data_IF_871717112684
#
_entry.id   IF_871717112684
#
_cell.length_a   1.000
_cell.length_b   1.000
_cell.length_c   1.000
_cell.angle_alpha   90.00
_cell.angle_beta   90.00
_cell.angle_gamma   90.00
#
_symmetry.space_group_name_H-M   'P 1'
#
loop_
_entity.id
_entity.type
_entity.pdbx_description
1 polymer ?
#
# COMPACT_ATOMS: atom_id res chain seq x y z
N UNK A 1 13.19 17.27 17.19
CA UNK A 1 13.35 18.95 17.14
C UNK A 1 12.00 18.96 16.54
N UNK A 2 11.17 19.93 17.14
CA UNK A 2 9.76 20.24 16.55
C UNK A 2 9.76 21.08 16.02
N UNK A 3 9.53 20.88 14.59
CA UNK A 3 9.51 21.99 13.56
C UNK A 3 8.68 23.24 13.83
N UNK A 4 9.26 24.57 13.41
CA UNK A 4 8.82 25.73 13.59
C UNK A 4 7.77 25.74 12.41
N UNK A 5 6.74 26.95 13.06
CA UNK A 5 5.39 27.25 12.59
C UNK A 5 5.62 27.88 11.03
N UNK A 6 7.03 28.50 10.91
CA UNK A 6 7.47 28.56 9.62
C UNK A 6 7.90 27.76 8.47
N UNK A 7 8.45 26.65 9.29
CA UNK A 7 9.05 25.62 8.48
C UNK A 7 7.66 24.67 7.94
N UNK A 8 6.80 24.57 8.86
CA UNK A 8 5.55 23.71 8.63
C UNK A 8 4.59 24.60 7.48
N UNK A 9 4.53 26.32 7.73
CA UNK A 9 3.70 26.92 6.81
C UNK A 9 4.84 26.61 4.86
N UNK A 10 6.00 26.18 5.59
CA UNK A 10 6.82 26.19 3.70
C UNK A 10 6.53 25.14 3.36
N UNK A 11 6.34 23.85 3.64
CA UNK A 11 6.09 22.29 3.59
C UNK A 11 4.87 22.27 3.38
N UNK A 12 4.08 23.28 4.16
CA UNK A 12 2.56 23.13 3.11
C UNK A 12 2.54 23.93 1.97
N UNK A 13 2.86 25.37 1.87
CA UNK A 13 2.97 25.66 0.46
C UNK A 13 3.64 24.66 -0.73
N UNK A 14 4.55 24.14 -0.35
CA UNK A 14 5.73 23.20 -1.48
C UNK A 14 4.52 21.77 -1.52
N UNK A 15 4.05 21.18 -0.84
CA UNK A 15 2.89 20.00 -0.43
C UNK A 15 1.35 20.40 -1.40
N UNK A 16 1.05 21.76 -1.29
CA UNK A 16 -0.01 22.72 -2.24
C UNK A 16 0.22 22.52 -3.76
N UNK A 17 1.31 22.91 -4.22
CA UNK A 17 1.72 23.29 -5.69
C UNK A 17 2.32 21.77 -6.76
N UNK A 18 2.05 20.47 -5.34
CA UNK A 18 2.51 19.23 -6.37
C UNK A 18 1.19 18.94 -6.60
N UNK A 19 1.52 17.77 -7.97
CA UNK A 19 0.36 17.22 -8.48
C UNK A 19 0.06 15.89 -7.88
N UNK A 20 -0.73 15.54 -7.95
CA UNK A 20 -1.30 14.47 -7.35
C UNK A 20 -0.53 13.26 -6.97
N UNK A 21 0.21 12.83 -8.46
CA UNK A 21 1.31 11.40 -8.45
C UNK A 21 1.98 12.21 -7.46
N UNK A 22 2.83 13.31 -7.71
CA UNK A 22 4.28 13.58 -6.84
C UNK A 22 3.84 13.93 -5.10
N UNK A 23 2.61 14.18 -5.10
CA UNK A 23 1.65 14.16 -3.47
C UNK A 23 2.10 12.96 -3.26
N UNK A 24 1.55 11.91 -4.07
CA UNK A 24 1.32 10.25 -3.76
C UNK A 24 2.68 9.65 -3.59
N UNK A 25 3.56 9.89 -4.37
CA UNK A 25 4.91 9.68 -4.88
C UNK A 25 5.97 10.36 -3.38
N UNK A 26 5.82 11.31 -2.68
CA UNK A 26 6.44 12.29 -0.75
C UNK A 26 5.30 10.92 0.14
N UNK A 27 4.57 10.02 -0.28
CA UNK A 27 3.92 9.47 0.88
C UNK A 27 4.15 8.00 1.12
N UNK A 28 4.95 7.28 -0.22
CA UNK A 28 5.28 6.30 -0.10
C UNK A 28 7.05 6.33 0.43
N UNK A 29 6.91 5.25 1.79
CA UNK A 29 7.94 4.53 2.13
C UNK A 29 8.85 4.08 1.55
N UNK A 30 8.30 3.02 0.91
CA UNK A 30 8.66 1.93 0.34
C UNK A 30 7.93 1.74 -1.40
N UNK A 31 8.64 1.81 -2.70
CA UNK A 31 8.03 0.55 -3.87
C UNK A 31 8.12 -0.58 -3.76
N UNK A 32 6.91 -1.60 -3.70
CA UNK A 32 7.46 -2.83 -4.11
C UNK A 32 7.11 -3.24 -5.05
N UNK A 33 8.10 -3.97 -6.48
CA UNK A 33 7.13 -4.15 -7.91
C UNK A 33 7.77 -5.50 -7.71
N UNK A 34 6.51 -6.17 -7.90
CA UNK A 34 6.11 -7.39 -8.72
C UNK A 34 5.85 -7.96 -9.49
N UNK A 35 7.12 -8.74 -10.09
CA UNK A 35 6.81 -9.39 -10.98
C UNK A 35 5.54 -10.66 -11.15
N UNK A 36 4.14 -11.28 -11.45
CA UNK A 36 3.41 -12.18 -11.19
C UNK A 36 3.59 -13.15 -12.93
N UNK A 37 3.41 -14.53 -12.41
CA UNK A 37 3.57 -15.41 -13.55
C UNK A 37 1.82 -15.49 -13.75
N UNK A 38 1.54 -15.90 -14.89
CA UNK A 38 0.21 -15.72 -15.34
C UNK A 38 -0.64 -16.48 -14.65
N UNK A 39 -0.61 -17.61 -13.52
CA UNK A 39 -1.42 -17.84 -12.28
C UNK A 39 -1.72 -17.25 -11.52
N UNK A 40 -0.54 -16.75 -10.82
CA UNK A 40 -0.62 -15.68 -9.96
C UNK A 40 -1.53 -13.99 -10.00
N UNK A 41 -1.00 -13.55 -11.50
CA UNK A 41 -2.01 -12.85 -11.72
C UNK A 41 -3.49 -12.83 -12.37
N UNK A 42 -4.12 -14.40 -12.43
CA UNK A 42 -5.24 -14.88 -12.27
C UNK A 42 -5.96 -14.80 -11.26
N UNK A 43 -4.75 -15.34 -10.20
CA UNK A 43 -5.74 -15.68 -9.08
C UNK A 43 -5.53 -14.09 -8.29
N UNK A 44 -5.01 -13.06 -8.46
CA UNK A 44 -5.04 -11.76 -8.21
C UNK A 44 -6.22 -10.98 -8.77
N UNK A 45 -6.49 -11.25 -9.88
CA UNK A 45 -7.76 -10.46 -10.77
C UNK A 45 -8.79 -11.03 -9.95
N UNK A 46 -9.25 -12.66 -9.36
CA UNK A 46 -10.03 -13.00 -9.30
C UNK A 46 -10.43 -12.56 -7.94
N UNK A 47 -9.67 -12.48 -7.12
CA UNK A 47 -9.50 -12.06 -5.51
C UNK A 47 -10.03 -10.31 -5.60
N UNK A 48 -9.41 -9.92 -6.95
CA UNK A 48 -9.97 -8.12 -6.80
C UNK A 48 -11.40 -8.36 -6.96
N UNK A 49 -11.77 -8.78 -7.85
CA UNK A 49 -13.46 -9.19 -8.31
C UNK A 49 -14.31 -9.42 -7.34
N UNK A 50 -13.48 -10.39 -6.44
CA UNK A 50 -14.44 -10.88 -4.95
C UNK A 50 -14.58 -9.95 -4.29
N UNK A 51 -13.72 -8.67 -4.05
CA UNK A 51 -13.54 -7.98 -2.83
C UNK A 51 -14.20 -6.46 -3.51
N UNK A 52 -14.37 -6.26 -4.68
CA UNK A 52 -14.78 -5.33 -5.68
C UNK A 52 -13.72 -4.13 -5.56
N UNK A 53 -12.76 -4.74 -5.11
CA UNK A 53 -11.20 -3.63 -5.00
C UNK A 53 -10.25 -3.80 -6.56
N UNK A 54 -10.93 -2.36 -6.87
CA UNK A 54 -10.35 -2.31 -8.71
C UNK A 54 -8.85 -1.81 -8.52
N UNK A 55 -7.83 -1.80 -7.50
CA UNK A 55 -6.87 -1.45 -7.73
C UNK A 55 -6.08 -2.17 -6.61
N UNK A 56 -5.20 -3.10 -7.61
CA UNK A 56 -4.53 -3.57 -7.08
C UNK A 56 -3.31 -3.29 -5.78
N UNK A 57 -2.77 -2.21 -5.54
CA UNK A 57 -2.14 -1.47 -4.95
C UNK A 57 -3.33 -1.07 -3.43
N UNK A 58 -4.60 -1.11 -3.74
CA UNK A 58 -5.07 -1.06 -2.55
C UNK A 58 -5.29 -2.34 -2.05
N UNK A 59 -6.06 -3.71 -2.69
CA UNK A 59 -6.22 -5.17 -2.58
C UNK A 59 -4.62 -5.50 -1.40
N UNK A 60 -3.46 -5.51 -1.52
CA UNK A 60 -2.26 -5.66 -1.52
C UNK A 60 -2.03 -4.70 -0.02
N UNK A 61 -2.08 -3.21 -0.03
CA UNK A 61 -2.31 -2.89 1.13
C UNK A 61 -3.04 -2.99 2.45
N UNK A 62 -4.31 -3.60 1.42
CA UNK A 62 -4.63 -4.48 3.11
C UNK A 62 -4.52 -5.66 3.41
N UNK A 63 -4.08 -6.65 2.15
CA UNK A 63 -3.41 -7.91 2.53
C UNK A 63 -2.21 -7.47 3.54
N UNK A 64 -1.67 -7.06 3.49
CA UNK A 64 -0.39 -6.56 4.35
C UNK A 64 -0.90 -5.95 5.72
N UNK A 65 -1.42 -5.19 6.15
CA UNK A 65 -2.35 -4.58 7.77
C UNK A 65 -3.44 -5.28 7.76
N UNK A 66 -3.67 -6.55 6.98
CA UNK A 66 -4.56 -7.45 7.39
C UNK A 66 -3.69 -8.53 8.55
N UNK A 67 -2.56 -8.64 7.42
CA UNK A 67 -1.41 -9.46 8.14
C UNK A 67 -0.53 -9.08 8.94
N UNK A 68 -0.37 -8.18 9.79
CA UNK A 68 0.21 -7.34 10.26
C UNK A 68 -0.53 -7.47 11.77
N UNK A 69 -1.91 -7.48 11.69
CA UNK A 69 -3.26 -7.74 12.57
C UNK A 69 -2.98 -9.01 13.36
N UNK A 70 -2.86 -9.71 12.59
CA UNK A 70 -2.66 -11.66 12.62
C UNK A 70 -1.83 -11.58 14.19
N UNK A 71 -1.93 -12.63 14.49
CA UNK A 71 -0.78 -13.00 15.52
C UNK A 71 0.35 -14.19 14.94
N UNK A 72 1.05 -14.34 16.00
CA UNK A 72 2.39 -15.37 14.81
C UNK A 72 1.26 -16.47 14.44
N UNK A 73 0.65 -17.03 14.83
CA UNK A 73 -0.07 -18.65 14.47
C UNK A 73 -0.95 -18.15 12.98
N UNK A 74 -1.88 -16.70 13.44
CA UNK A 74 -2.76 -16.94 12.21
C UNK A 74 -1.64 -16.56 11.20
N UNK A 75 -0.74 -15.80 10.96
CA UNK A 75 0.18 -15.55 10.30
C UNK A 75 0.24 -16.51 9.03
N UNK A 76 1.38 -17.53 10.12
CA UNK A 76 1.75 -18.82 9.86
C UNK A 76 0.48 -20.15 9.38
N UNK A 77 -0.31 -19.71 9.21
CA UNK A 77 -1.49 -20.41 8.85
C UNK A 77 -1.96 -19.95 7.50
N UNK A 78 -2.35 -18.48 7.52
CA UNK A 78 -2.29 -17.89 6.52
C UNK A 78 -1.46 -18.08 4.94
N UNK A 79 -0.20 -18.29 5.15
CA UNK A 79 0.80 -17.75 4.71
C UNK A 79 1.24 -19.49 3.97
N UNK A 80 1.01 -20.51 4.63
CA UNK A 80 1.43 -22.00 4.16
C UNK A 80 0.57 -22.51 2.99
N UNK A 81 -0.38 -21.98 2.29
CA UNK A 81 -0.90 -22.27 1.27
C UNK A 81 -0.81 -23.72 0.79
N UNK A 82 -1.47 -24.67 1.34
CA UNK A 82 -1.81 -25.64 0.62
C UNK A 82 -2.04 -25.82 -0.49
#
# INVERSE_FOLDING_TARGET
MAKSATERKREQRVRDKLSAEEKEALLLSRKIVTALYHNDDAALKRTMARTGIDEEQDLISRFIRGADRMTDHQLAEFIRLH
#
